data_IF_964845263163
#
_entry.id   IF_964845263163
#
_cell.length_a   1.000
_cell.length_b   1.000
_cell.length_c   1.000
_cell.angle_alpha   90.00
_cell.angle_beta   90.00
_cell.angle_gamma   90.00
#
_symmetry.space_group_name_H-M   'P 1'
#
loop_
_entity.id
_entity.type
_entity.pdbx_description
1 polymer ?
#
# COMPACT_ATOMS: atom_id res chain seq x y z
N UNK A 1 -6.73 -0.60 8.91
CA UNK A 1 -6.44 0.37 7.20
C UNK A 1 -5.70 -0.51 6.32
N UNK A 2 -5.65 -0.97 5.51
CA UNK A 2 -5.18 -1.92 4.17
C UNK A 2 -4.89 -0.98 3.21
N UNK A 3 -3.99 -1.05 2.61
CA UNK A 3 -3.29 -0.24 1.44
C UNK A 3 -2.83 -1.20 0.19
N UNK A 4 -3.65 -1.33 -0.58
CA UNK A 4 -3.46 -2.27 -2.05
C UNK A 4 -2.53 -1.39 -3.24
N UNK A 5 -2.01 -2.19 -3.43
CA UNK A 5 -1.16 -1.47 -5.00
C UNK A 5 -0.75 -2.79 -5.99
N UNK A 6 -0.96 -2.59 -7.45
CA UNK A 6 -0.42 -3.01 -8.27
C UNK A 6 0.39 -2.45 -8.87
N UNK A 7 1.73 -3.03 -9.79
CA UNK A 7 2.54 -2.21 -10.59
C UNK A 7 3.33 -3.45 -11.23
N UNK A 8 4.06 -2.96 -12.72
CA UNK A 8 4.73 -3.63 -13.48
C UNK A 8 6.12 -3.22 -12.98
N UNK A 9 7.14 -3.85 -12.47
CA UNK A 9 8.25 -3.00 -12.80
C UNK A 9 9.40 -4.07 -13.68
N UNK A 10 10.05 -3.39 -15.11
CA UNK A 10 10.55 -3.99 -15.93
C UNK A 10 11.60 -4.47 -15.32
N UNK A 11 12.50 -4.09 -14.34
CA UNK A 11 13.13 -4.25 -13.86
C UNK A 11 13.76 -5.81 -13.00
N UNK A 12 12.41 -6.54 -13.00
CA UNK A 12 12.06 -7.72 -12.17
C UNK A 12 12.52 -8.52 -13.15
N UNK A 13 13.89 -8.41 -13.63
CA UNK A 13 14.67 -9.50 -14.20
C UNK A 13 15.61 -10.05 -13.38
N UNK A 14 15.88 -9.12 -12.60
CA UNK A 14 16.49 -9.14 -11.07
C UNK A 14 15.87 -9.54 -9.62
N UNK A 15 14.54 -9.93 -9.94
CA UNK A 15 13.95 -10.54 -8.55
C UNK A 15 14.34 -11.12 -7.45
N UNK A 16 15.65 -11.15 -7.11
CA UNK A 16 16.38 -12.06 -6.32
C UNK A 16 17.46 -11.02 -5.27
N UNK A 17 17.29 -9.71 -6.37
CA UNK A 17 18.09 -8.44 -5.39
C UNK A 17 17.34 -7.89 -4.57
N UNK A 18 17.04 -8.99 -3.47
CA UNK A 18 16.55 -8.51 -2.10
C UNK A 18 17.18 -6.90 -1.79
N UNK A 19 18.70 -6.97 -1.76
CA UNK A 19 18.67 -5.97 -1.53
C UNK A 19 18.07 -4.54 -1.88
N UNK A 20 18.31 -4.23 -3.11
CA UNK A 20 17.40 -3.23 -3.90
C UNK A 20 16.09 -2.96 -3.46
N UNK A 21 15.48 -4.35 -3.50
CA UNK A 21 13.79 -4.61 -3.27
C UNK A 21 13.83 -3.59 -1.74
N UNK A 22 14.19 -4.11 -0.64
CA UNK A 22 14.57 -3.26 0.37
C UNK A 22 14.61 -1.95 0.92
N UNK A 23 15.71 -1.38 -0.41
CA UNK A 23 16.48 -0.59 -0.40
C UNK A 23 14.99 0.59 -0.97
N UNK A 24 14.53 0.01 -1.57
CA UNK A 24 13.58 1.00 -2.64
C UNK A 24 12.33 0.97 -1.60
N UNK A 25 12.04 -0.17 -0.64
CA UNK A 25 10.26 -0.10 -0.03
C UNK A 25 10.71 1.31 1.33
N UNK A 26 12.61 1.88 1.99
CA UNK A 26 12.95 2.17 2.85
C UNK A 26 11.62 3.49 3.02
N UNK A 27 12.04 4.27 1.92
CA UNK A 27 10.76 5.60 1.66
C UNK A 27 9.83 6.02 2.76
N UNK A 28 8.98 4.29 2.13
CA UNK A 28 7.15 3.84 3.01
C UNK A 28 7.92 3.70 4.26
N UNK A 29 8.96 2.72 4.96
CA UNK A 29 9.26 2.55 6.35
C UNK A 29 9.07 4.14 7.18
N UNK A 30 10.15 4.44 6.27
CA UNK A 30 10.87 6.46 6.98
C UNK A 30 9.06 6.78 7.06
N UNK A 31 8.33 6.61 6.03
CA UNK A 31 7.14 7.87 6.25
C UNK A 31 6.06 7.25 7.40
N UNK A 32 6.17 5.70 7.67
CA UNK A 32 5.20 5.09 8.62
C UNK A 32 5.61 5.02 9.57
N UNK A 33 7.39 5.22 10.25
CA UNK A 33 7.81 5.98 11.44
C UNK A 33 7.54 6.96 12.03
N UNK A 34 7.30 8.14 10.50
CA UNK A 34 7.31 9.27 11.46
C UNK A 34 5.96 9.56 11.58
N UNK A 35 4.72 8.70 11.32
CA UNK A 35 3.63 8.50 11.94
C UNK A 35 3.23 8.08 12.97
N UNK A 36 3.96 6.80 13.24
CA UNK A 36 3.64 6.39 14.63
C UNK A 36 4.92 4.97 14.62
N UNK A 37 5.88 5.73 16.01
CA UNK A 37 7.03 5.13 16.21
C UNK A 37 7.02 3.40 16.55
N UNK A 38 5.57 3.11 16.83
CA UNK A 38 5.71 1.02 16.38
C UNK A 38 5.67 0.77 14.96
N UNK A 39 6.01 1.37 13.87
CA UNK A 39 5.83 1.60 12.99
C UNK A 39 7.41 1.26 12.50
N UNK A 40 8.82 2.37 13.16
CA UNK A 40 9.95 2.13 12.88
C UNK A 40 10.97 0.39 12.51
N UNK A 41 10.63 -0.26 13.50
CA UNK A 41 10.90 -1.46 13.86
C UNK A 41 9.99 -2.57 12.58
N UNK A 42 10.60 -3.18 11.79
CA UNK A 42 10.45 -4.42 10.79
C UNK A 42 11.33 -5.89 11.02
N UNK A 43 10.57 -6.73 11.15
CA UNK A 43 11.11 -7.87 10.94
C UNK A 43 10.23 -8.99 10.07
N UNK A 44 11.41 -9.89 9.48
CA UNK A 44 11.04 -10.44 8.61
C UNK A 44 9.90 -11.82 8.95
N UNK A 45 9.00 -12.91 8.52
CA UNK A 45 8.13 -13.44 8.75
C UNK A 45 8.53 -14.85 9.35
N UNK A 46 8.73 -14.99 10.73
CA UNK A 46 9.59 -16.66 10.64
C UNK A 46 8.36 -17.33 11.01
N UNK A 47 8.75 -18.43 11.12
CA UNK A 47 7.58 -19.93 11.63
C UNK A 47 6.83 -19.71 13.13
N UNK A 48 7.40 -18.64 13.59
CA UNK A 48 6.89 -17.54 15.20
C UNK A 48 7.58 -16.75 15.42
N UNK A 49 6.76 -15.98 16.20
CA UNK A 49 7.35 -14.83 16.96
C UNK A 49 8.96 -14.78 17.17
N UNK A 50 9.27 -15.69 17.99
CA UNK A 50 10.65 -15.46 18.81
C UNK A 50 11.96 -15.77 17.58
N UNK A 51 11.14 -16.96 16.54
CA UNK A 51 12.53 -16.72 15.50
C UNK A 51 11.55 -15.33 14.67
N UNK A 52 11.06 -15.28 14.29
CA UNK A 52 11.12 -13.84 13.33
C UNK A 52 11.40 -12.44 14.17
N UNK A 53 11.69 -12.38 15.84
CA UNK A 53 12.34 -11.00 16.08
C UNK A 53 13.81 -11.60 15.42
N UNK A 54 14.35 -12.50 15.39
CA UNK A 54 15.98 -12.80 15.11
C UNK A 54 16.43 -11.94 13.78
N UNK A 55 15.33 -12.06 12.69
CA UNK A 55 15.06 -11.22 11.60
C UNK A 55 14.95 -10.04 11.37
N UNK A 56 15.75 -8.85 11.72
CA UNK A 56 15.45 -7.31 11.54
C UNK A 56 15.27 -6.96 10.33
N UNK A 57 14.70 -6.11 9.52
CA UNK A 57 14.82 -6.24 8.04
C UNK A 57 16.04 -5.08 7.76
N UNK A 58 16.23 -3.96 8.35
CA UNK A 58 17.10 -3.13 8.55
C UNK A 58 18.23 -2.78 9.66
N UNK A 59 19.33 -2.64 9.57
CA UNK A 59 20.37 -2.66 10.50
C UNK A 59 20.63 -0.99 10.90
N UNK A 60 20.24 0.24 9.96
CA UNK A 60 20.44 1.62 9.98
C UNK A 60 19.68 2.17 8.66
N UNK A 61 18.84 3.17 8.90
CA UNK A 61 18.38 3.70 7.81
C UNK A 61 18.62 3.63 6.17
N UNK A 62 17.70 3.01 5.25
CA UNK A 62 18.22 2.81 4.07
C UNK A 62 19.13 1.08 3.75
N UNK A 63 19.48 0.51 5.02
CA UNK A 63 20.62 -0.36 5.01
C UNK A 63 19.63 -2.02 5.73
N UNK A 64 19.17 -2.44 4.16
CA UNK A 64 18.99 -3.85 4.72
C UNK A 64 20.23 -4.84 5.31
N UNK A 65 19.38 -5.22 6.45
CA UNK A 65 20.22 -6.05 7.43
C UNK A 65 20.80 -7.35 6.73
N UNK A 66 21.76 -7.55 6.87
CA UNK A 66 23.01 -9.21 6.44
C UNK A 66 22.33 -9.69 6.98
N UNK A 67 21.12 -10.06 7.93
CA UNK A 67 19.78 -11.22 8.15
C UNK A 67 19.18 -11.80 7.24
N UNK A 68 18.68 -10.60 7.38
CA UNK A 68 16.86 -10.31 6.22
C UNK A 68 17.80 -10.73 4.77
N UNK A 69 18.84 -10.46 4.53
CA UNK A 69 19.40 -10.46 2.62
C UNK A 69 19.28 -12.35 2.98
N UNK A 70 20.60 -12.73 3.96
CA UNK A 70 20.51 -14.12 3.94
C UNK A 70 19.85 -15.29 4.03
N UNK A 71 18.21 -14.68 5.36
CA UNK A 71 17.03 -15.49 5.43
C UNK A 71 16.26 -15.49 3.75
N UNK A 72 16.00 -14.18 2.85
CA UNK A 72 15.81 -14.07 1.86
C UNK A 72 16.15 -15.56 0.71
N UNK A 73 17.34 -14.98 0.64
CA UNK A 73 18.58 -15.90 -0.56
C UNK A 73 17.98 -17.57 -0.40
N UNK A 74 18.17 -17.46 1.20
CA UNK A 74 18.04 -18.95 1.41
C UNK A 74 16.44 -19.57 0.92
N UNK A 75 15.38 -18.58 1.85
CA UNK A 75 14.42 -19.25 0.91
C UNK A 75 13.68 -18.95 -0.38
N UNK A 76 14.49 -18.43 -1.08
CA UNK A 76 14.33 -19.12 -2.43
C UNK A 76 15.22 -19.53 -2.91
N UNK A 77 16.22 -20.08 -2.45
CA UNK A 77 17.44 -20.56 -3.40
C UNK A 77 17.02 -21.81 -4.45
N UNK A 78 17.14 -21.50 -5.29
CA UNK A 78 17.19 -22.39 -6.49
C UNK A 78 15.60 -22.04 -7.47
N UNK A 79 15.11 -20.69 -7.22
CA UNK A 79 14.05 -20.39 -7.76
C UNK A 79 14.04 -19.06 -7.93
N UNK A 80 14.37 -19.15 -8.92
CA UNK A 80 15.21 -17.79 -10.10
C UNK A 80 13.75 -17.79 -10.88
N UNK A 81 13.05 -17.97 -11.23
CA UNK A 81 12.10 -18.03 -12.14
C UNK A 81 10.66 -17.74 -11.60
N UNK A 82 10.48 -18.13 -10.05
CA UNK A 82 9.28 -17.73 -9.55
C UNK A 82 9.01 -16.46 -9.10
N UNK A 83 7.70 -16.76 -9.06
CA UNK A 83 6.91 -15.42 -7.86
C UNK A 83 7.50 -15.40 -6.72
N UNK A 84 8.05 -14.24 -5.95
CA UNK A 84 8.92 -14.32 -4.97
C UNK A 84 7.74 -13.01 -4.06
N UNK A 85 7.63 -13.53 -2.44
CA UNK A 85 7.45 -12.44 -1.56
C UNK A 85 7.87 -12.15 -0.71
N UNK A 86 7.94 -10.55 -0.07
CA UNK A 86 8.86 -10.07 1.56
C UNK A 86 7.87 -10.11 2.26
N UNK A 87 7.84 -10.91 3.14
CA UNK A 87 6.47 -10.54 4.18
C UNK A 87 7.32 -10.55 5.33
N UNK A 88 6.78 -9.09 5.99
CA UNK A 88 7.18 -8.36 7.16
C UNK A 88 6.16 -7.80 8.00
N UNK A 89 6.94 -8.13 9.08
CA UNK A 89 5.68 -7.42 10.63
C UNK A 89 6.10 -6.47 11.29
N UNK A 90 5.51 -5.30 12.12
CA UNK A 90 6.28 -4.66 12.88
C UNK A 90 6.25 -5.06 14.49
N UNK A 91 6.89 -5.96 14.50
CA UNK A 91 6.99 -7.15 16.02
C UNK A 91 5.91 -6.98 16.86
N UNK A 92 4.70 -6.47 16.33
CA UNK A 92 3.81 -6.15 17.72
C UNK A 92 2.75 -7.33 17.66
N UNK A 93 2.51 -8.25 18.77
CA UNK A 93 1.73 -9.12 18.69
C UNK A 93 -0.02 -8.79 18.86
N UNK A 94 0.05 -7.53 19.34
CA UNK A 94 -1.40 -6.82 19.59
C UNK A 94 -2.22 -6.12 18.79
N UNK A 95 -3.28 -6.83 17.66
CA UNK A 95 -3.88 -6.57 16.59
C UNK A 95 -4.32 -4.99 16.16
N UNK A 96 -4.09 -4.63 17.08
CA UNK A 96 -4.53 -3.31 17.09
C UNK A 96 -3.07 -2.05 16.67
N UNK A 97 -2.14 -2.86 17.39
CA UNK A 97 -0.68 -2.22 17.28
C UNK A 97 0.16 -2.87 16.49
N UNK A 98 0.05 -4.24 15.49
CA UNK A 98 0.50 -4.72 14.60
C UNK A 98 -0.20 -3.65 13.36
N UNK A 99 1.18 -4.35 12.35
CA UNK A 99 1.01 -3.68 10.88
C UNK A 99 2.28 -4.95 10.28
N UNK A 100 1.56 -5.59 8.90
CA UNK A 100 2.21 -6.34 8.19
C UNK A 100 2.53 -5.55 6.81
N UNK A 101 4.04 -6.31 6.03
CA UNK A 101 3.83 -5.47 4.61
C UNK A 101 4.03 -6.84 3.95
N UNK A 102 3.81 -6.61 2.80
CA UNK A 102 3.54 -8.46 1.21
C UNK A 102 4.37 -7.84 0.33
N UNK A 103 5.27 -7.84 -0.46
CA UNK A 103 5.75 -7.35 -1.22
C UNK A 103 6.23 -8.38 -2.25
N UNK A 104 5.07 -8.58 -3.16
CA UNK A 104 5.36 -9.92 -4.62
C UNK A 104 5.64 -8.54 -5.99
N UNK A 105 7.08 -9.93 -5.96
CA UNK A 105 7.53 -10.00 -7.25
C UNK A 105 7.61 -10.89 -8.13
N UNK A 106 7.35 -10.94 -9.54
CA UNK A 106 7.04 -11.42 -10.38
C UNK A 106 8.17 -11.04 -11.60
N UNK A 107 8.08 -12.52 -12.90
CA UNK A 107 9.18 -12.02 -13.79
C UNK A 107 8.57 -11.58 -15.31
N UNK A 108 7.95 -10.76 -14.79
CA UNK A 108 6.60 -9.71 -15.76
C UNK A 108 5.72 -10.66 -16.06
N UNK A 109 4.92 -12.22 -16.19
CA UNK A 109 3.93 -12.75 -16.20
C UNK A 109 2.68 -11.70 -15.55
N UNK A 110 3.12 -11.55 -14.35
CA UNK A 110 1.79 -11.26 -13.72
C UNK A 110 2.39 -9.64 -12.54
N UNK A 111 0.92 -8.49 -12.68
CA UNK A 111 1.76 -7.61 -11.81
C UNK A 111 2.41 -7.98 -10.27
N UNK A 112 3.77 -7.10 -10.23
CA UNK A 112 3.76 -7.14 -8.88
C UNK A 112 2.77 -6.28 -7.86
N UNK A 113 2.70 -6.72 -6.36
CA UNK A 113 1.94 -6.64 -5.23
C UNK A 113 2.64 -5.24 -4.35
N UNK A 114 1.83 -4.79 -3.70
CA UNK A 114 2.21 -4.18 -2.51
C UNK A 114 1.11 -4.25 -1.90
N UNK A 115 1.14 -4.63 -0.64
CA UNK A 115 0.13 -4.82 0.55
C UNK A 115 0.79 -4.14 1.77
N UNK A 116 0.20 -3.51 2.57
CA UNK A 116 0.56 -2.74 3.92
C UNK A 116 -0.83 -3.02 4.70
N UNK A 117 -0.74 -3.64 5.79
CA UNK A 117 -1.96 -3.28 6.89
C UNK A 117 -1.73 -3.00 7.85
N UNK A 118 -2.25 -1.85 8.59
CA UNK A 118 -1.96 -1.48 9.98
C UNK A 118 -3.11 -1.25 10.68
N UNK A 119 -3.10 -2.11 11.86
CA UNK A 119 -4.12 -1.99 12.82
C UNK A 119 -4.47 -0.66 13.61
N UNK A 120 -6.11 -0.77 13.87
CA UNK A 120 -6.44 0.33 14.50
C UNK A 120 -6.67 0.18 15.05
N UNK A 121 -6.28 0.95 16.65
CA UNK A 121 -7.35 1.10 17.77
C UNK A 121 -8.50 1.54 17.98
N UNK A 122 -9.04 1.94 17.18
CA UNK A 122 -10.46 2.64 17.31
C UNK A 122 -11.24 3.10 15.75
N UNK A 123 -12.54 3.34 15.63
CA UNK A 123 -13.16 3.08 14.28
C UNK A 123 -13.05 4.90 13.83
N UNK A 124 -12.62 6.30 14.93
CA UNK A 124 -12.34 7.34 15.20
C UNK A 124 -11.42 8.31 14.87
N UNK A 125 -10.50 7.46 14.94
CA UNK A 125 -8.95 7.69 13.85
C UNK A 125 -8.42 6.69 14.04
N UNK A 126 -7.24 7.17 13.18
CA UNK A 126 -6.27 6.30 12.31
C UNK A 126 -4.65 6.52 13.19
N UNK A 127 -4.17 5.53 13.15
CA UNK A 127 -2.70 5.63 13.86
C UNK A 127 -2.13 6.14 13.35
N UNK A 128 -2.16 6.56 11.64
CA UNK A 128 -1.95 6.75 10.66
C UNK A 128 -1.66 8.70 10.60
N UNK A 129 -2.95 9.08 11.45
CA UNK A 129 -3.44 10.40 11.82
C UNK A 129 -4.54 10.73 10.76
N UNK A 130 -4.87 12.09 10.45
CA UNK A 130 -5.35 12.62 9.52
C UNK A 130 -5.94 12.35 8.48
N UNK A 131 -6.53 12.69 7.69
CA UNK A 131 -6.62 12.52 5.56
C UNK A 131 -5.24 12.82 5.07
N UNK A 132 -5.14 13.81 5.46
CA UNK A 132 -4.09 14.69 4.47
C UNK A 132 -2.49 13.58 5.12
N UNK A 133 -2.41 13.18 6.35
CA UNK A 133 -1.33 12.43 6.90
C UNK A 133 -1.52 10.81 6.61
N UNK A 134 -2.54 10.06 6.02
CA UNK A 134 -2.48 8.92 5.87
C UNK A 134 -2.69 9.55 4.31
N UNK A 135 -3.18 10.43 2.98
CA UNK A 135 -2.51 10.77 1.71
C UNK A 135 -1.46 10.50 1.43
N UNK A 136 -0.51 11.11 2.48
CA UNK A 136 1.24 11.14 2.65
C UNK A 136 1.37 9.78 2.24
N UNK A 137 1.16 8.58 2.80
CA UNK A 137 1.56 7.16 2.75
C UNK A 137 1.13 6.80 1.13
N UNK A 138 0.28 7.45 1.09
CA UNK A 138 -0.71 6.61 -0.17
C UNK A 138 0.91 7.74 -1.24
N UNK A 139 0.90 8.76 -0.85
CA UNK A 139 1.89 9.27 -2.25
C UNK A 139 3.24 9.05 -2.20
N UNK A 140 3.49 8.44 -0.87
CA UNK A 140 5.00 7.93 -0.96
C UNK A 140 4.85 6.60 -1.56
N UNK A 141 3.57 5.71 -1.68
CA UNK A 141 3.77 4.28 -2.19
C UNK A 141 3.71 4.48 -3.78
N UNK A 142 3.08 5.94 -3.94
CA UNK A 142 2.86 5.41 -5.18
C UNK A 142 4.12 6.50 -6.21
N UNK A 143 4.92 7.09 -5.56
CA UNK A 143 6.16 8.00 -6.01
C UNK A 143 7.31 6.73 -5.72
N UNK A 144 7.49 5.71 -4.98
CA UNK A 144 8.27 4.66 -4.61
C UNK A 144 7.57 3.68 -5.37
N UNK A 145 6.50 3.00 -6.13
CA UNK A 145 6.59 1.71 -6.95
C UNK A 145 5.81 2.47 -8.18
N UNK A 146 4.91 3.57 -8.67
CA UNK A 146 4.64 3.71 -9.95
C UNK A 146 3.40 2.92 -10.24
N UNK A 147 2.10 2.64 -9.18
CA UNK A 147 1.63 1.72 -9.20
C UNK A 147 0.27 2.13 -10.48
N UNK A 148 -0.21 1.24 -11.00
CA UNK A 148 -1.72 1.55 -11.63
C UNK A 148 -2.74 1.87 -10.60
N UNK A 149 -2.75 1.54 -9.38
CA UNK A 149 -3.70 2.20 -8.76
C UNK A 149 -3.25 1.88 -7.04
N UNK A 150 -3.70 2.64 -6.38
CA UNK A 150 -3.49 2.04 -4.65
C UNK A 150 -4.88 2.55 -4.04
N UNK A 151 -5.02 1.66 -3.29
CA UNK A 151 -6.42 1.55 -2.61
C UNK A 151 -5.76 2.06 -1.23
N UNK A 152 -6.50 2.84 -0.25
CA UNK A 152 -6.21 2.91 1.07
C UNK A 152 -7.69 2.65 1.58
N UNK A 153 -8.00 1.18 2.01
CA UNK A 153 -9.37 1.40 2.72
C UNK A 153 -9.27 0.08 4.50
N UNK A 154 -10.10 -0.31 5.01
CA UNK A 154 -10.66 -0.67 5.75
C UNK A 154 -11.23 -2.33 4.82
N UNK A 155 -10.27 -3.50 5.76
CA UNK A 155 -10.48 -4.40 4.67
C UNK A 155 -11.71 -5.06 4.53
N UNK A 156 -12.82 -5.02 5.21
CA UNK A 156 -13.88 -5.31 4.73
C UNK A 156 -14.69 -4.59 3.44
N UNK A 157 -13.89 -3.51 3.30
CA UNK A 157 -14.43 -2.57 2.12
C UNK A 157 -14.96 -3.08 0.93
N UNK A 158 -13.40 -4.31 0.65
CA UNK A 158 -13.73 -5.29 -0.42
C UNK A 158 -15.58 -6.39 -0.79
N UNK A 159 -16.12 -6.18 0.26
CA UNK A 159 -17.05 -6.38 0.06
C UNK A 159 -18.43 -4.82 0.01
N UNK A 160 -18.44 -4.06 0.08
CA UNK A 160 -18.85 -2.92 -0.25
C UNK A 160 -18.76 -2.27 -1.81
N UNK A 161 -17.74 -2.41 -2.52
CA UNK A 161 -17.13 -2.19 -3.80
C UNK A 161 -18.46 -2.31 -4.78
N UNK A 162 -18.33 -1.31 -5.74
CA UNK A 162 -19.57 -1.51 -6.65
C UNK A 162 -19.13 -2.80 -7.53
N UNK A 163 -17.54 -2.72 -8.48
CA UNK A 163 -17.04 -3.21 -8.94
C UNK A 163 -16.06 -4.17 -8.55
N UNK A 164 -16.38 -5.58 -8.97
CA UNK A 164 -15.15 -6.91 -8.03
C UNK A 164 -13.84 -7.20 -8.85
N UNK A 165 -14.48 -6.36 -10.73
CA UNK A 165 -13.25 -6.64 -11.63
C UNK A 165 -12.29 -5.16 -11.41
N UNK A 166 -12.52 -4.22 -10.55
CA UNK A 166 -11.62 -3.25 -10.76
C UNK A 166 -11.47 -2.92 -9.35
N UNK A 167 -10.39 -2.33 -9.22
CA UNK A 167 -9.99 -1.48 -7.18
C UNK A 167 -11.17 -0.41 -6.58
N UNK A 168 -11.46 -0.99 -5.86
CA UNK A 168 -11.78 0.01 -4.76
C UNK A 168 -12.17 1.32 -4.45
N UNK A 169 -12.58 2.44 -4.48
CA UNK A 169 -12.18 3.59 -4.05
C UNK A 169 -12.21 3.96 -2.12
N UNK A 170 -12.60 2.88 -1.22
CA UNK A 170 -12.61 2.97 -0.32
C UNK A 170 -11.64 3.94 0.75
N UNK A 171 -11.16 4.71 1.34
CA UNK A 171 -11.28 5.93 2.01
C UNK A 171 -10.62 6.82 0.76
N UNK A 172 -9.27 6.15 0.21
CA UNK A 172 -8.76 7.11 -0.86
C UNK A 172 -8.36 5.76 -2.09
N UNK A 173 -8.34 6.43 -2.93
CA UNK A 173 -8.46 5.82 -4.63
C UNK A 173 -6.84 6.97 -5.14
N UNK A 174 -5.65 6.18 -5.15
CA UNK A 174 -4.46 7.00 -6.21
C UNK A 174 -4.72 6.15 -7.53
N UNK A 175 -4.73 7.26 -8.41
CA UNK A 175 -4.40 6.87 -9.95
C UNK A 175 -3.17 8.07 -10.61
N UNK A 176 -3.01 7.41 -11.45
CA UNK A 176 -1.86 8.06 -12.16
C UNK A 176 -2.19 8.73 -13.24
N UNK A 177 -3.30 9.18 -13.26
CA UNK A 177 -3.80 10.31 -13.82
C UNK A 177 -3.99 11.63 -13.06
N UNK A 178 -3.61 13.16 -13.86
CA UNK A 178 -4.53 14.05 -13.21
C UNK A 178 -6.05 13.98 -13.45
N UNK A 179 -6.87 13.97 -11.69
CA UNK A 179 -8.25 13.68 -11.69
C UNK A 179 -8.79 14.83 -11.05
N UNK A 180 -9.78 15.88 -11.63
CA UNK A 180 -10.05 17.05 -11.19
C UNK A 180 -11.64 16.77 -10.70
N UNK A 181 -11.66 18.12 -9.80
CA UNK A 181 -13.40 17.55 -9.72
C UNK A 181 -14.54 18.19 -10.80
N UNK A 182 -14.39 18.22 -11.54
CA UNK A 182 -15.30 17.86 -12.70
C UNK A 182 -15.16 16.06 -12.75
N UNK A 183 -14.54 15.63 -13.04
CA UNK A 183 -14.34 14.09 -13.04
C UNK A 183 -15.05 13.82 -12.19
N UNK A 184 -15.06 13.77 -11.22
CA UNK A 184 -15.48 13.09 -9.44
C UNK A 184 -15.99 14.13 -8.57
N UNK A 185 -16.92 15.01 -8.93
CA UNK A 185 -17.54 16.15 -7.70
C UNK A 185 -17.90 15.52 -6.50
N UNK A 186 -18.20 13.90 -6.42
CA UNK A 186 -18.67 13.56 -5.11
C UNK A 186 -17.50 13.35 -4.53
N UNK A 187 -16.03 13.60 -4.68
CA UNK A 187 -15.12 13.68 -3.89
C UNK A 187 -15.05 14.58 -2.77
N UNK A 188 -14.71 14.31 -1.77
CA UNK A 188 -14.52 15.22 -0.83
C UNK A 188 -13.28 16.55 -0.84
N UNK A 189 -12.06 15.17 -1.20
CA UNK A 189 -10.76 15.97 -1.44
C UNK A 189 -9.88 15.16 -3.00
N UNK A 190 -9.57 16.05 -3.47
CA UNK A 190 -8.41 15.33 -4.26
C UNK A 190 -7.04 16.00 -4.10
N UNK A 191 -5.94 14.92 -3.78
CA UNK A 191 -4.36 15.34 -3.68
C UNK A 191 -3.86 15.09 -4.67
N UNK A 192 -3.21 15.94 -5.44
CA UNK A 192 -1.84 15.92 -6.62
C UNK A 192 -0.54 15.35 -5.75
N UNK A 193 -0.44 13.89 -6.34
CA UNK A 193 0.77 13.70 -6.87
C UNK A 193 1.76 13.92 -7.33
N UNK A 194 2.98 14.29 -7.15
CA UNK A 194 4.16 15.28 -8.21
C UNK A 194 5.61 14.57 -8.01
N UNK A 195 6.39 14.62 -8.46
CA UNK A 195 7.71 14.22 -8.35
C UNK A 195 8.62 14.73 -9.45
N UNK A 196 9.26 15.18 -9.29
CA UNK A 196 9.85 16.56 -9.83
C UNK A 196 9.78 18.01 -10.51
N UNK A 197 8.37 18.15 -9.89
CA UNK A 197 7.77 18.94 -10.01
C UNK A 197 6.41 18.75 -10.98
N UNK A 198 6.30 17.62 -11.57
CA UNK A 198 5.28 17.53 -12.47
C UNK A 198 4.07 16.40 -11.72
N UNK A 199 2.93 16.76 -12.03
CA UNK A 199 2.25 15.61 -11.55
C UNK A 199 2.11 14.08 -12.24
N UNK A 200 2.13 13.52 -11.17
CA UNK A 200 2.30 11.91 -12.19
C UNK A 200 0.93 11.13 -11.74
N UNK A 201 -0.04 11.69 -10.84
CA UNK A 201 -1.13 11.49 -10.46
C UNK A 201 -2.21 11.72 -9.50
N UNK A 202 -3.53 11.22 -8.98
CA UNK A 202 -4.31 12.44 -7.75
C UNK A 202 -4.63 10.76 -6.82
N UNK A 203 -4.56 11.72 -5.93
CA UNK A 203 -5.53 11.03 -4.37
C UNK A 203 -6.29 10.83 -4.85
N UNK A 204 -7.55 10.13 -4.66
CA UNK A 204 -8.90 10.77 -4.82
C UNK A 204 -9.64 10.21 -3.45
N UNK A 205 -9.96 11.10 -2.39
CA UNK A 205 -10.70 10.92 -0.90
C UNK A 205 -11.86 11.25 -0.68
N UNK A 206 -12.63 9.78 -0.37
CA UNK A 206 -14.23 10.12 0.18
C UNK A 206 -14.32 10.86 1.16
N UNK A 207 -13.36 10.58 2.28
CA UNK A 207 -13.67 11.45 3.79
C UNK A 207 -12.88 11.96 4.15
N UNK A 208 -13.24 13.09 4.83
CA UNK A 208 -12.38 13.99 5.02
C UNK A 208 -12.37 14.29 6.74
N UNK A 209 -13.49 14.56 7.51
CA UNK A 209 -14.09 14.60 9.38
C UNK A 209 -13.48 13.70 9.79
N UNK A 210 -13.61 12.31 9.65
CA UNK A 210 -12.95 11.44 10.59
C UNK A 210 -12.70 10.12 9.21
N UNK A 211 -12.09 9.12 10.24
CA UNK A 211 -11.51 8.04 9.30
C UNK A 211 -12.85 7.39 8.35
N UNK A 212 -12.59 6.55 7.39
CA UNK A 212 -13.72 6.23 6.28
C UNK A 212 -13.64 4.47 7.42
N UNK A 213 -15.61 4.46 7.10
CA UNK A 213 -15.89 3.72 8.28
C UNK A 213 -17.30 2.81 7.39
N UNK A 214 -16.77 1.60 7.00
CA UNK A 214 -17.61 0.75 6.36
C UNK A 214 -19.43 0.48 6.99
N UNK A 215 -19.03 0.74 8.63
CA UNK A 215 -20.40 0.81 9.64
C UNK A 215 -20.94 2.28 9.30
N UNK A 216 -20.30 3.28 8.29
CA UNK A 216 -21.29 4.64 8.60
C UNK A 216 -21.85 4.50 6.54
N UNK A 217 -22.80 4.38 6.49
CA UNK A 217 -23.50 4.46 4.94
C UNK A 217 -23.21 5.29 3.94
N UNK A 218 -22.78 6.66 4.59
CA UNK A 218 -22.57 8.05 3.66
C UNK A 218 -21.49 7.29 3.42
N UNK A 219 -19.93 7.35 3.88
CA UNK A 219 -18.67 7.38 3.73
C UNK A 219 -19.10 5.89 2.39
N UNK A 220 -20.08 5.06 2.36
CA UNK A 220 -19.55 3.77 1.77
C UNK A 220 -20.90 4.17 0.65
N UNK A 221 -21.62 4.99 0.24
CA UNK A 221 -22.21 5.73 -0.31
C UNK A 221 -21.73 6.83 -1.72
N UNK A 222 -20.76 7.51 -0.95
CA UNK A 222 -19.92 8.58 -1.35
C UNK A 222 -18.47 7.95 -1.94
N UNK A 223 -18.37 6.76 -1.62
CA UNK A 223 -17.19 6.07 -2.34
C UNK A 223 -18.00 5.31 -3.76
N UNK A 224 -19.05 4.84 -3.75
CA UNK A 224 -19.63 3.74 -4.60
C UNK A 224 -19.99 4.97 -5.57
N UNK A 225 -20.20 5.81 -5.19
CA UNK A 225 -20.64 6.87 -5.89
C UNK A 225 -19.09 7.59 -7.05
N UNK A 226 -18.86 7.30 -6.04
CA UNK A 226 -17.12 7.95 -7.17
C UNK A 226 -16.48 6.90 -8.14
N UNK A 227 -16.94 5.99 -7.20
CA UNK A 227 -16.16 4.24 -8.34
C UNK A 227 -17.20 4.54 -9.83
N UNK A 228 -19.00 4.73 -9.48
CA UNK A 228 -19.78 4.65 -10.52
C UNK A 228 -19.06 5.54 -11.86
N UNK A 229 -18.96 6.67 -11.36
CA UNK A 229 -18.21 8.05 -12.08
C UNK A 229 -17.14 7.79 -12.41
N UNK A 230 -15.70 7.15 -12.08
CA UNK A 230 -14.60 6.92 -12.58
C UNK A 230 -14.78 5.74 -13.77
N UNK A 231 -15.80 4.78 -13.41
CA UNK A 231 -15.91 3.62 -14.16
C UNK A 231 -16.66 4.03 -15.50
N UNK A 232 -17.89 5.44 -15.79
CA UNK A 232 -18.19 5.49 -16.77
C UNK A 232 -17.55 6.97 -17.72
N UNK A 233 -16.89 7.38 -16.78
CA UNK A 233 -15.58 8.07 -17.50
C UNK A 233 -14.46 7.41 -18.31
N UNK A 234 -14.59 5.68 -18.19
CA UNK A 234 -12.99 4.95 -18.32
C UNK A 234 -11.54 5.19 -17.68
N UNK A 235 -11.79 5.69 -16.53
CA UNK A 235 -11.01 6.10 -15.57
C UNK A 235 -10.55 5.16 -15.12
N UNK A 236 -11.13 4.01 -14.18
CA UNK A 236 -11.10 3.34 -13.14
C UNK A 236 -10.47 1.50 -14.16
N UNK A 237 -8.92 1.50 -13.97
CA UNK A 237 -8.55 0.54 -14.38
C UNK A 237 -9.26 -0.98 -14.39
N UNK A 238 -9.50 -1.97 -14.86
CA UNK A 238 -9.73 -3.40 -14.63
C UNK A 238 -8.37 -3.90 -14.00
N UNK A 239 -8.43 -4.97 -13.44
CA UNK A 239 -7.85 -5.88 -13.05
C UNK A 239 -6.89 -6.66 -13.90
N UNK A 240 -7.89 -7.13 -15.11
CA UNK A 240 -6.93 -7.65 -16.27
C UNK A 240 -6.37 -6.89 -16.89
N UNK A 241 -5.93 -5.84 -17.12
CA UNK A 241 -5.32 -4.62 -18.15
C UNK A 241 -4.04 -4.37 -17.10
N UNK A 242 -4.22 -5.07 -15.95
CA UNK A 242 -2.67 -4.26 -15.42
C UNK A 242 -1.35 -4.61 -15.50
#
# INVERSE_FOLDING_TARGET
>A
MQFIAQFRDPSTAENSDYERHLKRLWPVIATLAAKDDRLADWFLQGSNEEEARLYPVYDAPSEPSTAAKAVLREQYRGEDKLAKTIGMWNGRIEKKEGASISLGFDTGAIPCDFELTVGEENATSSRLGDFESVAEVVATIATTYAPAYITAAPRKYASKQVFDDKPGVGWMLYLPKPITSQHVPEAHALVPVATDGKQIGTIIISAIDVPFSINNPEHVETANRIEIRLVDQDLLPRYTDI
#
